data_IF_154843656914
#
_entry.id   IF_154843656914
#
_cell.length_a   1.000
_cell.length_b   1.000
_cell.length_c   1.000
_cell.angle_alpha   90.00
_cell.angle_beta   90.00
_cell.angle_gamma   90.00
#
_symmetry.space_group_name_H-M   'P 1'
#
loop_
_entity.id
_entity.type
_entity.pdbx_description
1 polymer ?
#
# COMPACT_ATOMS: atom_id res chain seq x y z
N UNK A 1 5.99 8.19 -0.88
CA UNK A 1 7.14 6.94 -1.19
C UNK A 1 7.37 6.91 0.83
N UNK A 2 7.40 5.99 1.34
CA UNK A 2 7.23 6.08 2.91
C UNK A 2 7.49 4.39 3.44
N UNK A 3 8.07 4.99 4.48
CA UNK A 3 8.60 3.65 5.08
C UNK A 3 7.16 2.80 5.38
N UNK A 4 7.35 1.32 5.36
CA UNK A 4 6.14 0.32 5.08
C UNK A 4 6.67 -0.90 6.02
N UNK A 5 8.10 -1.20 6.05
CA UNK A 5 8.31 -1.89 7.08
C UNK A 5 9.33 -1.32 8.27
N UNK A 6 9.75 -2.31 8.90
CA UNK A 6 11.23 -1.75 10.06
C UNK A 6 12.06 -1.15 9.52
N UNK A 7 12.47 -1.28 7.73
CA UNK A 7 13.46 -1.13 7.66
C UNK A 7 13.99 0.43 7.19
N UNK A 8 15.15 0.78 7.26
CA UNK A 8 15.42 1.72 7.49
C UNK A 8 15.22 2.84 6.00
N UNK A 9 15.15 2.08 5.21
CA UNK A 9 15.05 2.63 3.42
C UNK A 9 13.24 2.94 3.21
N UNK A 10 13.47 3.79 2.19
CA UNK A 10 12.11 4.47 1.70
C UNK A 10 11.75 3.27 0.40
N UNK A 11 10.11 2.76 0.71
CA UNK A 11 9.22 1.61 -0.02
C UNK A 11 8.19 2.71 -0.97
N UNK A 12 8.35 2.03 -1.86
CA UNK A 12 7.34 2.66 -3.35
C UNK A 12 6.21 1.57 -3.46
N UNK A 13 4.78 2.48 -3.59
CA UNK A 13 3.57 2.06 -3.61
C UNK A 13 3.11 2.51 -4.72
N UNK A 14 2.51 1.75 -6.05
CA UNK A 14 2.39 2.64 -7.14
C UNK A 14 1.06 2.15 -7.66
N UNK A 15 0.10 3.22 -7.66
CA UNK A 15 -1.62 2.72 -8.10
C UNK A 15 -1.55 2.80 -9.27
N UNK A 16 -2.11 1.90 -9.95
CA UNK A 16 -2.44 1.30 -11.08
C UNK A 16 -3.60 1.94 -11.66
N UNK A 17 -3.91 2.08 -12.60
CA UNK A 17 -5.30 2.20 -13.14
C UNK A 17 -6.02 0.92 -14.12
N UNK A 18 -7.09 0.23 -13.81
CA UNK A 18 -7.55 -1.12 -14.28
C UNK A 18 -6.66 -2.44 -14.11
N UNK A 19 -5.17 -1.97 -13.56
CA UNK A 19 -4.39 -3.04 -13.00
C UNK A 19 -3.88 -3.50 -11.63
N UNK A 20 -3.48 -4.63 -11.37
CA UNK A 20 -2.63 -4.67 -9.87
C UNK A 20 -1.86 -3.72 -9.65
N UNK A 21 -2.25 -3.45 -8.35
CA UNK A 21 -1.21 -2.10 -8.06
C UNK A 21 -0.08 -2.66 -7.39
N UNK A 22 0.86 -1.80 -6.67
CA UNK A 22 2.30 -2.52 -6.89
C UNK A 22 2.93 -1.94 -5.43
N UNK A 23 3.47 -2.81 -4.61
CA UNK A 23 4.15 -2.28 -3.32
C UNK A 23 5.47 -2.87 -3.73
N UNK A 24 6.61 -2.00 -3.88
CA UNK A 24 8.03 -2.45 -4.17
C UNK A 24 8.85 -2.08 -2.57
N UNK A 25 9.09 -2.80 -1.90
CA UNK A 25 9.82 -3.27 -0.48
C UNK A 25 11.39 -2.83 -0.56
N UNK A 26 12.14 -1.99 -0.26
CA UNK A 26 13.60 -1.71 -0.57
C UNK A 26 14.34 -2.50 0.39
N UNK A 27 14.76 -3.39 -0.19
CA UNK A 27 16.21 -4.38 0.95
C UNK A 27 17.35 -3.59 1.15
N UNK A 28 17.30 -2.54 0.76
CA UNK A 28 18.94 -1.44 0.63
C UNK A 28 19.20 -1.91 -0.78
N UNK A 29 20.39 -1.10 -0.85
CA UNK A 29 21.23 -1.15 -2.24
C UNK A 29 20.20 -0.91 -3.73
N UNK A 30 19.65 -0.30 -3.58
CA UNK A 30 19.01 -0.47 -4.86
C UNK A 30 17.87 -1.71 -5.24
N UNK A 31 17.63 -2.41 -4.47
CA UNK A 31 16.97 -3.63 -4.58
C UNK A 31 15.70 -3.21 -4.11
N UNK A 32 14.92 -3.58 -4.74
CA UNK A 32 13.80 -3.37 -4.34
C UNK A 32 12.93 -4.70 -5.35
N UNK A 33 11.86 -5.24 -3.99
CA UNK A 33 11.08 -6.29 -4.49
C UNK A 33 9.73 -6.29 -4.30
N UNK A 34 8.84 -6.58 -5.60
CA UNK A 34 7.40 -6.86 -5.27
C UNK A 34 6.60 -7.51 -4.58
N UNK A 35 6.26 -6.91 -3.35
CA UNK A 35 5.27 -7.74 -2.31
C UNK A 35 3.69 -7.69 -2.08
N UNK A 36 3.34 -6.65 -3.34
CA UNK A 36 2.12 -6.38 -2.77
C UNK A 36 0.88 -7.09 -2.86
N UNK A 37 1.15 -8.84 -3.72
CA UNK A 37 0.09 -9.34 -3.42
C UNK A 37 0.09 -10.15 -2.03
N UNK A 38 1.65 -10.43 -1.66
CA UNK A 38 1.29 -11.05 -0.17
C UNK A 38 0.98 -9.94 1.06
N UNK A 39 1.52 -8.67 0.72
CA UNK A 39 1.13 -7.67 1.68
C UNK A 39 -0.34 -7.19 1.62
N UNK A 40 -1.28 -7.88 0.81
CA UNK A 40 -2.65 -7.32 0.69
C UNK A 40 -2.93 -5.97 0.14
N UNK A 41 -2.01 -5.52 -0.58
CA UNK A 41 -2.29 -4.34 -0.98
C UNK A 41 -2.36 -4.10 -2.95
N UNK A 42 -2.66 -5.64 -3.30
CA UNK A 42 -2.44 -5.52 -4.59
C UNK A 42 -3.85 -5.52 -5.61
N UNK A 43 -4.90 -5.86 -4.67
CA UNK A 43 -6.29 -5.75 -5.07
C UNK A 43 -7.43 -5.42 -3.88
N UNK A 44 -8.24 -5.57 -4.33
CA UNK A 44 -9.61 -4.97 -3.07
C UNK A 44 -9.65 -6.02 -2.34
N UNK A 45 -10.46 -5.95 -1.66
CA UNK A 45 -10.92 -6.98 -0.48
C UNK A 45 -11.70 -8.10 -1.10
N UNK A 46 -12.24 -8.21 -2.25
CA UNK A 46 -12.83 -9.03 -3.00
C UNK A 46 -12.24 -9.08 -3.99
N UNK A 47 -11.10 -9.27 -4.43
CA UNK A 47 -10.12 -9.72 -5.45
C UNK A 47 -10.13 -8.74 -6.74
N UNK A 48 -10.92 -7.71 -6.42
CA UNK A 48 -10.95 -6.49 -8.03
C UNK A 48 -9.65 -5.78 -7.49
N UNK A 49 -9.31 -5.87 -9.36
CA UNK A 49 -8.61 -4.46 -9.69
C UNK A 49 -9.17 -3.24 -9.26
N UNK A 50 -8.63 -2.59 -8.96
CA UNK A 50 -8.93 -1.34 -8.50
C UNK A 50 -8.62 -0.01 -9.44
N UNK A 51 -9.36 0.93 -9.98
CA UNK A 51 -8.76 2.09 -10.40
C UNK A 51 -7.99 3.39 -9.47
N UNK A 52 -6.88 2.79 -9.03
CA UNK A 52 -6.22 3.46 -7.84
C UNK A 52 -5.38 4.82 -8.92
N UNK A 53 -6.06 5.93 -8.13
CA UNK A 53 -5.96 6.84 -9.14
C UNK A 53 -4.69 8.44 -8.21
N UNK A 54 -4.89 8.16 -6.64
CA UNK A 54 -4.29 8.39 -5.74
C UNK A 54 -3.93 7.94 -4.88
N UNK A 55 -2.45 8.36 -4.11
CA UNK A 55 -2.26 7.37 -2.60
C UNK A 55 -0.99 8.40 -2.30
N UNK A 56 -1.28 8.20 -0.85
CA UNK A 56 -0.59 8.62 0.31
C UNK A 56 -0.46 8.13 1.43
N UNK A 57 0.81 8.33 2.00
CA UNK A 57 1.44 7.95 3.44
C UNK A 57 1.18 8.55 4.69
N UNK A 58 0.83 7.71 5.68
CA UNK A 58 0.09 8.57 6.87
C UNK A 58 0.29 7.31 8.24
N UNK A 59 0.86 7.64 9.01
CA UNK A 59 0.34 7.44 10.66
C UNK A 59 -1.14 7.95 10.99
N UNK A 60 -2.00 7.04 10.87
CA UNK A 60 -3.30 7.44 11.26
C UNK A 60 -3.59 7.10 12.56
N UNK A 61 -3.28 6.38 12.80
CA UNK A 61 -3.55 5.68 14.17
C UNK A 61 -2.45 6.11 14.75
N UNK A 62 -1.53 6.73 15.25
CA UNK A 62 -0.63 6.99 15.58
C UNK A 62 0.18 5.66 16.25
N UNK A 63 0.41 4.38 16.15
CA UNK A 63 0.97 3.14 16.36
C UNK A 63 1.89 3.34 15.55
N UNK A 64 2.83 4.37 14.98
CA UNK A 64 4.28 4.69 14.38
C UNK A 64 4.57 3.65 13.48
N UNK A 65 3.25 3.23 12.70
CA UNK A 65 3.62 2.58 11.25
C UNK A 65 3.30 3.65 10.24
N UNK A 66 3.68 3.72 9.05
CA UNK A 66 2.77 4.40 8.13
C UNK A 66 1.84 3.65 7.55
N UNK A 67 0.73 4.13 7.58
CA UNK A 67 -0.85 3.72 6.77
C UNK A 67 -0.68 3.67 5.02
N UNK A 68 -1.25 3.36 4.39
CA UNK A 68 -1.79 3.84 3.25
C UNK A 68 -2.91 4.25 2.88
N UNK A 69 -3.41 5.05 1.94
CA UNK A 69 -4.63 5.37 1.67
C UNK A 69 -4.73 5.73 0.02
N UNK A 70 -5.49 4.92 -0.57
CA UNK A 70 -5.36 4.98 -1.68
C UNK A 70 -7.02 5.76 -2.35
N UNK A 71 -7.19 6.51 -3.29
CA UNK A 71 -8.51 6.72 -4.13
C UNK A 71 -8.54 6.58 -5.39
N UNK A 72 -9.71 5.45 -5.25
CA UNK A 72 -9.95 5.31 -6.58
C UNK A 72 -10.83 5.75 -7.53
N UNK A 73 -11.32 5.68 -8.91
CA UNK A 73 -11.88 6.39 -9.80
C UNK A 73 -13.27 6.06 -9.60
N UNK A 74 -14.25 7.00 -10.23
CA UNK A 74 -16.13 7.73 -9.60
C UNK A 74 -16.65 6.31 -9.21
N UNK A 75 -17.75 6.26 -8.33
CA UNK A 75 -18.62 5.01 -7.50
C UNK A 75 -17.61 4.11 -7.21
N UNK A 76 -16.28 4.33 -6.90
CA UNK A 76 -15.24 3.31 -5.60
C UNK A 76 -15.00 3.97 -4.46
N UNK A 77 -14.74 3.52 -3.27
CA UNK A 77 -14.54 4.19 -1.95
C UNK A 77 -13.14 4.37 -2.27
N UNK A 78 -12.73 5.30 -1.27
CA UNK A 78 -10.78 5.93 -1.07
C UNK A 78 -10.61 4.02 0.13
N UNK A 79 -9.72 3.49 -0.40
CA UNK A 79 -9.59 2.16 0.84
C UNK A 79 -8.11 2.97 1.49
N UNK A 80 -8.42 2.31 3.07
CA UNK A 80 -7.51 2.93 4.02
C UNK A 80 -6.55 1.53 4.50
N UNK A 81 -5.75 1.51 3.92
CA UNK A 81 -5.26 -0.09 4.55
C UNK A 81 -3.82 0.55 5.79
N UNK A 82 -4.37 -0.06 6.47
CA UNK A 82 -3.33 -0.05 8.29
C UNK A 82 -2.63 -0.82 7.95
N UNK A 83 -1.23 -0.43 8.54
CA UNK A 83 -0.34 -1.49 8.63
C UNK A 83 -0.10 -1.97 9.98
N UNK A 84 0.26 -3.37 9.56
CA UNK A 84 0.10 -4.01 10.84
C UNK A 84 1.68 -4.19 11.44
N UNK A 85 2.65 -3.35 10.89
CA UNK A 85 3.94 -3.46 11.76
C UNK A 85 5.05 -4.39 11.16
N UNK A 86 4.15 -5.53 10.59
CA UNK A 86 4.42 -6.83 9.95
C UNK A 86 5.37 -6.96 8.80
N UNK A 87 5.11 -5.94 7.95
CA UNK A 87 4.65 -5.54 6.16
C UNK A 87 3.52 -6.25 5.27
N UNK A 88 2.24 -6.58 6.49
CA UNK A 88 1.38 -7.10 5.90
C UNK A 88 0.46 -5.79 6.20
N UNK A 89 -0.63 -5.30 5.72
CA UNK A 89 -1.98 -4.43 5.71
C UNK A 89 -3.21 -4.99 5.93
N UNK A 90 -3.81 -4.46 6.37
CA UNK A 90 -5.44 -4.83 6.53
C UNK A 90 -6.44 -3.88 6.14
N UNK A 91 -7.47 -3.66 5.11
CA UNK A 91 -8.59 -2.94 4.56
C UNK A 91 -9.08 -2.73 5.84
N UNK A 92 -9.50 -1.52 6.53
CA UNK A 92 -10.13 -0.95 7.57
C UNK A 92 -11.31 0.24 6.90
N UNK A 93 -12.17 -0.02 6.02
CA UNK A 93 -12.77 0.54 5.11
C UNK A 93 -14.42 0.36 5.20
#
# INVERSE_FOLDING_TARGET
MGRLDNSKDPDLYIANDTNDNYLYQNSGHGKFTNVAFYAGVALGENGEMESGMGTDFGDFNNDGFLDLIVTNFQDEVAILYKNEGNGFFSDIT
#
